data_IF_628519669657
#
_entry.id   IF_628519669657
#
_cell.length_a   1.000
_cell.length_b   1.000
_cell.length_c   1.000
_cell.angle_alpha   90.00
_cell.angle_beta   90.00
_cell.angle_gamma   90.00
#
_symmetry.space_group_name_H-M   'P 1'
#
loop_
_entity.id
_entity.type
_entity.pdbx_description
1 polymer ?
#
# COMPACT_ATOMS: atom_id res chain seq x y z
N UNK A 1 -34.14 -60.35 -55.62
CA UNK A 1 -33.08 -61.47 -55.10
C UNK A 1 -32.24 -60.79 -53.82
N UNK A 2 -32.46 -61.52 -52.67
CA UNK A 2 -32.18 -60.97 -51.45
C UNK A 2 -30.83 -61.37 -51.05
N UNK A 3 -29.74 -61.11 -51.33
CA UNK A 3 -28.30 -61.47 -50.70
C UNK A 3 -28.25 -61.65 -49.21
N UNK A 4 -28.50 -63.18 -48.89
CA UNK A 4 -28.31 -63.09 -47.28
C UNK A 4 -26.49 -62.81 -46.79
N UNK A 5 -26.29 -62.30 -46.62
CA UNK A 5 -24.69 -61.99 -45.99
C UNK A 5 -24.78 -63.08 -45.04
N UNK A 6 -23.12 -63.52 -45.11
CA UNK A 6 -22.91 -65.09 -44.08
C UNK A 6 -22.15 -64.29 -42.66
N UNK A 7 -22.83 -65.07 -41.93
CA UNK A 7 -22.24 -64.56 -40.17
C UNK A 7 -20.73 -63.53 -39.95
N UNK A 8 -19.78 -64.23 -41.10
CA UNK A 8 -18.82 -63.47 -41.08
C UNK A 8 -18.75 -62.38 -41.79
N UNK A 9 -19.23 -62.15 -42.78
CA UNK A 9 -19.56 -60.56 -43.34
C UNK A 9 -20.07 -59.65 -42.65
N UNK A 10 -21.36 -60.31 -41.73
CA UNK A 10 -22.28 -59.78 -40.80
C UNK A 10 -21.27 -58.84 -39.42
N UNK A 11 -19.89 -59.75 -39.40
CA UNK A 11 -19.28 -59.40 -38.09
C UNK A 11 -18.13 -58.49 -38.66
N UNK A 12 -17.42 -58.31 -39.84
CA UNK A 12 -16.62 -57.61 -40.50
C UNK A 12 -16.98 -56.46 -40.75
N UNK A 13 -18.32 -56.44 -40.69
CA UNK A 13 -19.21 -54.64 -41.47
C UNK A 13 -19.69 -54.04 -39.64
N UNK A 14 -19.91 -54.89 -38.41
CA UNK A 14 -19.55 -54.59 -37.60
C UNK A 14 -18.29 -53.85 -37.19
N UNK A 15 -17.64 -54.47 -36.96
CA UNK A 15 -16.24 -54.32 -36.67
C UNK A 15 -16.09 -53.21 -37.49
N UNK A 16 -16.48 -52.73 -38.67
CA UNK A 16 -15.43 -51.61 -39.46
C UNK A 16 -16.69 -50.23 -39.17
N UNK A 17 -18.02 -50.51 -38.88
CA UNK A 17 -18.11 -49.35 -38.11
C UNK A 17 -18.14 -49.04 -37.15
N UNK A 18 -17.46 -49.98 -36.20
CA UNK A 18 -17.27 -49.49 -34.80
C UNK A 18 -15.54 -48.86 -35.05
N UNK A 19 -14.81 -49.28 -35.87
CA UNK A 19 -13.69 -48.35 -35.69
C UNK A 19 -14.14 -47.24 -36.36
N UNK A 20 -14.79 -46.71 -37.50
CA UNK A 20 -15.47 -45.57 -37.91
C UNK A 20 -15.95 -44.80 -37.18
N UNK A 21 -17.03 -45.05 -36.23
CA UNK A 21 -17.65 -44.31 -34.86
C UNK A 21 -16.40 -43.48 -34.38
N UNK A 22 -15.23 -44.60 -33.83
CA UNK A 22 -14.02 -44.37 -32.95
C UNK A 22 -13.27 -43.17 -33.59
N UNK A 23 -13.01 -43.35 -34.89
CA UNK A 23 -11.95 -42.59 -35.38
C UNK A 23 -12.56 -40.99 -35.71
N UNK A 24 -14.36 -40.88 -35.73
CA UNK A 24 -15.22 -39.94 -35.63
C UNK A 24 -14.91 -39.50 -34.52
N UNK A 25 -15.11 -39.86 -33.65
CA UNK A 25 -15.40 -39.37 -31.86
C UNK A 25 -13.80 -38.89 -31.98
N UNK A 26 -12.75 -40.03 -31.95
CA UNK A 26 -11.42 -39.36 -31.28
C UNK A 26 -10.98 -38.08 -32.57
N UNK A 27 -11.31 -37.70 -33.94
CA UNK A 27 -11.10 -36.53 -34.56
C UNK A 27 -12.13 -35.34 -33.94
N UNK A 28 -13.02 -35.85 -33.98
CA UNK A 28 -13.82 -34.36 -33.62
C UNK A 28 -13.07 -34.17 -31.81
N UNK A 29 -12.56 -35.17 -30.65
CA UNK A 29 -11.86 -34.65 -29.39
C UNK A 29 -10.77 -34.00 -29.92
N UNK A 30 -9.90 -34.11 -30.67
CA UNK A 30 -8.87 -34.06 -31.13
C UNK A 30 -9.14 -32.30 -31.25
N UNK A 31 -10.04 -32.36 -32.41
CA UNK A 31 -10.34 -30.69 -33.35
C UNK A 31 -10.77 -29.81 -32.21
N UNK A 32 -11.68 -30.16 -30.97
CA UNK A 32 -12.42 -29.66 -29.79
C UNK A 32 -11.16 -28.95 -29.07
N UNK A 33 -10.31 -29.92 -28.72
CA UNK A 33 -9.05 -30.00 -27.38
C UNK A 33 -7.94 -28.76 -28.32
N UNK A 34 -7.60 -28.93 -29.80
CA UNK A 34 -7.15 -27.98 -30.72
C UNK A 34 -7.92 -26.37 -30.46
N UNK A 35 -8.53 -26.56 -31.12
CA UNK A 35 -9.38 -24.93 -30.89
C UNK A 35 -9.80 -24.42 -29.17
N UNK A 36 -9.66 -25.63 -28.36
CA UNK A 36 -9.96 -24.74 -27.37
C UNK A 36 -7.98 -24.24 -26.53
N UNK A 37 -7.69 -25.46 -27.25
CA UNK A 37 -5.89 -25.27 -26.68
C UNK A 37 -5.31 -23.54 -27.47
N UNK A 38 -5.66 -23.61 -28.69
CA UNK A 38 -5.40 -22.18 -29.59
C UNK A 38 -6.56 -21.09 -28.93
N UNK A 39 -7.50 -21.49 -28.79
CA UNK A 39 -8.21 -19.84 -27.85
C UNK A 39 -7.80 -19.86 -26.43
N UNK A 40 -7.20 -20.79 -25.93
CA UNK A 40 -6.73 -20.47 -24.82
C UNK A 40 -5.42 -19.40 -24.67
N UNK A 41 -4.30 -19.44 -25.56
CA UNK A 41 -2.88 -19.21 -26.12
C UNK A 41 -3.62 -17.39 -26.11
N UNK A 42 -4.40 -17.86 -27.64
CA UNK A 42 -5.08 -16.48 -27.94
C UNK A 42 -5.02 -15.29 -26.73
N UNK A 43 -6.21 -15.70 -25.59
CA UNK A 43 -7.05 -15.54 -24.91
C UNK A 43 -5.68 -14.86 -23.33
N UNK A 44 -4.77 -15.91 -23.47
CA UNK A 44 -3.72 -15.30 -22.78
C UNK A 44 -2.90 -14.67 -23.30
N UNK A 45 -2.64 -14.47 -24.67
CA UNK A 45 -1.47 -13.84 -25.14
C UNK A 45 -2.53 -12.12 -25.50
N UNK A 46 -3.78 -11.69 -24.83
CA UNK A 46 -4.77 -10.52 -25.21
C UNK A 46 -5.13 -10.46 -26.24
N UNK A 47 -4.91 -11.42 -27.71
CA UNK A 47 -5.31 -11.49 -28.41
C UNK A 47 -6.52 -11.88 -29.04
N UNK A 48 -7.51 -11.79 -28.53
CA UNK A 48 -9.01 -12.84 -27.92
C UNK A 48 -9.79 -12.55 -27.11
N UNK A 49 -10.67 -11.37 -27.04
CA UNK A 49 -11.72 -10.95 -25.82
C UNK A 49 -12.85 -11.86 -25.90
N UNK A 50 -12.75 -12.60 -24.91
CA UNK A 50 -14.10 -13.65 -24.26
C UNK A 50 -15.28 -12.02 -24.16
N UNK A 51 -16.52 -12.37 -24.94
CA UNK A 51 -17.49 -11.47 -24.20
C UNK A 51 -18.14 -11.96 -23.21
N UNK A 52 -17.83 -11.25 -22.04
CA UNK A 52 -17.85 -11.00 -20.22
C UNK A 52 -16.74 -11.17 -19.67
N UNK A 53 -15.32 -11.43 -20.50
CA UNK A 53 -13.81 -11.64 -19.87
C UNK A 53 -13.37 -10.31 -19.43
N UNK A 54 -14.25 -8.95 -19.62
CA UNK A 54 -13.62 -8.04 -19.63
C UNK A 54 -13.41 -7.48 -17.63
N UNK A 55 -14.29 -8.70 -17.46
CA UNK A 55 -13.72 -8.52 -15.60
C UNK A 55 -13.14 -8.88 -15.32
N UNK A 56 -12.10 -9.63 -16.15
CA UNK A 56 -10.65 -10.81 -15.25
C UNK A 56 -9.15 -9.81 -16.25
N UNK A 57 -9.66 -8.88 -16.86
CA UNK A 57 -8.39 -8.02 -16.96
C UNK A 57 -8.31 -7.28 -16.26
N UNK A 58 -7.02 -6.98 -15.73
CA UNK A 58 -6.66 -6.28 -14.56
C UNK A 58 -6.32 -4.98 -14.75
N UNK A 59 -7.72 -4.50 -14.01
CA UNK A 59 -8.40 -2.72 -14.55
C UNK A 59 -7.37 -2.31 -13.64
N UNK A 60 -6.07 -1.40 -14.51
CA UNK A 60 -5.39 -0.81 -13.28
C UNK A 60 -6.17 -0.19 -12.21
N UNK A 61 -5.21 -0.06 -11.11
CA UNK A 61 -5.99 -0.19 -9.98
C UNK A 61 -6.39 1.90 -9.88
N UNK A 62 -7.66 1.75 -10.04
CA UNK A 62 -8.72 3.13 -9.67
C UNK A 62 -7.94 4.13 -8.22
N UNK A 63 -7.25 5.31 -8.55
CA UNK A 63 -6.60 6.35 -7.53
C UNK A 63 -5.94 7.24 -8.45
N UNK A 64 -6.00 8.39 -7.26
CA UNK A 64 -5.21 9.51 -7.37
C UNK A 64 -3.37 9.30 -7.40
N UNK A 65 -2.88 9.54 -8.79
CA UNK A 65 -1.47 9.51 -7.96
C UNK A 65 -1.15 10.67 -7.54
N UNK A 66 -0.32 10.48 -6.13
CA UNK A 66 0.28 11.36 -5.31
C UNK A 66 1.85 11.45 -6.10
N UNK A 67 2.14 12.61 -6.08
CA UNK A 67 3.21 13.26 -7.06
C UNK A 67 4.10 14.28 -5.68
N UNK A 68 3.43 14.41 -4.46
CA UNK A 68 4.28 15.33 -3.44
C UNK A 68 5.93 14.39 -3.31
N UNK A 69 6.80 15.61 -3.00
CA UNK A 69 8.01 15.47 -2.46
C UNK A 69 7.81 14.46 -1.31
N UNK A 70 9.09 13.54 -1.24
CA UNK A 70 8.82 12.66 0.22
C UNK A 70 9.90 13.19 1.22
N UNK A 71 9.82 13.01 2.38
CA UNK A 71 10.97 13.79 3.46
C UNK A 71 11.71 13.05 3.83
N UNK A 72 13.06 13.39 3.88
CA UNK A 72 14.00 12.54 4.10
C UNK A 72 14.38 11.92 5.86
N UNK A 73 14.57 11.21 6.26
CA UNK A 73 14.92 10.58 7.79
C UNK A 73 15.91 11.57 8.49
N UNK A 74 15.53 12.08 9.72
CA UNK A 74 16.82 12.66 9.94
C UNK A 74 18.00 11.81 10.32
N UNK A 75 19.30 12.32 10.14
CA UNK A 75 20.01 11.26 9.87
C UNK A 75 20.83 10.70 11.28
N UNK A 76 21.08 9.71 11.17
CA UNK A 76 21.58 8.49 12.30
C UNK A 76 20.65 8.66 13.38
N UNK A 77 19.19 8.66 12.91
CA UNK A 77 18.27 7.86 13.86
C UNK A 77 17.70 6.70 14.00
N UNK A 78 18.01 6.19 14.52
CA UNK A 78 17.04 4.34 14.39
C UNK A 78 15.93 4.12 14.53
N UNK A 79 15.60 3.04 14.10
CA UNK A 79 13.81 2.63 14.16
C UNK A 79 13.28 3.09 15.50
N UNK A 80 11.95 3.20 15.34
CA UNK A 80 11.31 3.50 16.80
C UNK A 80 11.28 2.65 17.36
N UNK A 81 10.42 2.81 18.46
CA UNK A 81 10.26 1.12 19.15
C UNK A 81 8.65 1.02 18.99
N UNK A 82 8.16 0.00 18.91
CA UNK A 82 6.86 -0.34 17.73
C UNK A 82 5.46 0.15 18.35
N UNK A 83 5.75 -0.33 19.75
CA UNK A 83 4.62 -0.12 21.01
C UNK A 83 4.67 1.61 21.39
N UNK A 84 5.40 2.37 21.08
CA UNK A 84 5.54 3.94 20.95
C UNK A 84 4.84 4.73 19.81
N UNK A 85 4.80 3.69 18.89
CA UNK A 85 4.49 4.29 17.43
C UNK A 85 2.77 4.25 17.29
N UNK A 86 2.07 5.58 17.31
CA UNK A 86 0.59 5.55 17.30
C UNK A 86 -0.06 5.39 15.94
N UNK A 87 -0.29 4.45 15.36
CA UNK A 87 -0.96 4.40 13.89
C UNK A 87 -2.50 4.45 14.06
N UNK A 88 -3.11 5.54 12.80
CA UNK A 88 -4.11 5.58 12.64
C UNK A 88 -4.04 5.07 11.33
N UNK A 89 -5.25 3.74 10.84
CA UNK A 89 -5.33 3.28 9.68
C UNK A 89 -6.48 3.48 8.75
N UNK A 90 -6.53 4.21 7.86
CA UNK A 90 -7.53 5.08 6.81
C UNK A 90 -7.41 4.13 5.81
N UNK A 91 -8.79 3.72 5.31
CA UNK A 91 -9.42 2.85 3.93
C UNK A 91 -9.42 3.84 3.14
N UNK A 92 -8.37 3.96 1.94
CA UNK A 92 -8.63 5.21 0.79
C UNK A 92 -9.57 4.00 -0.36
N UNK A 93 -9.91 3.06 -0.23
CA UNK A 93 -9.97 1.95 -0.70
C UNK A 93 -11.77 1.96 -1.15
N UNK A 94 -12.39 1.24 -2.47
CA UNK A 94 -13.40 1.05 -2.30
C UNK A 94 -13.92 -0.60 -1.34
N UNK A 95 -12.66 -0.87 -1.24
CA UNK A 95 -12.32 -2.59 -0.83
C UNK A 95 -13.50 -2.41 1.12
N UNK A 96 -14.57 -3.08 1.22
CA UNK A 96 -14.48 -2.74 2.63
C UNK A 96 -14.03 -3.49 3.79
N UNK A 97 -13.89 -3.02 5.19
CA UNK A 97 -13.29 -3.39 6.20
C UNK A 97 -11.87 -3.36 6.00
N UNK A 98 -11.01 -3.03 5.19
CA UNK A 98 -9.74 -3.09 4.69
C UNK A 98 -8.79 -2.68 5.89
N UNK A 99 -9.28 -1.39 6.27
CA UNK A 99 -8.63 -0.84 7.65
C UNK A 99 -8.48 -1.41 8.45
N UNK A 100 -9.83 -2.28 9.33
CA UNK A 100 -9.54 -2.55 10.00
C UNK A 100 -8.87 -4.26 10.42
N UNK A 101 -9.00 -4.71 9.14
CA UNK A 101 -7.93 -6.30 8.61
C UNK A 101 -6.36 -5.59 8.58
N UNK A 102 -5.81 -4.06 8.21
CA UNK A 102 -4.13 -4.02 8.27
C UNK A 102 -4.37 -3.63 9.57
N UNK A 103 -5.12 -2.73 10.60
CA UNK A 103 -4.53 -2.05 11.74
C UNK A 103 -4.45 -3.38 12.68
N UNK A 104 -5.34 -4.46 12.71
CA UNK A 104 -5.45 -5.76 13.36
C UNK A 104 -3.96 -6.30 13.35
N UNK A 105 -3.36 -6.62 12.02
CA UNK A 105 -2.01 -7.19 11.54
C UNK A 105 -0.88 -5.90 11.73
N UNK A 106 -0.83 -5.04 11.73
CA UNK A 106 -0.20 -3.85 13.03
C UNK A 106 -0.07 -3.85 13.91
N UNK A 107 -1.32 -4.32 14.75
CA UNK A 107 -1.41 -4.33 16.48
C UNK A 107 -0.61 -5.55 16.73
N UNK A 108 -0.81 -6.75 15.95
CA UNK A 108 -0.38 -8.42 15.99
C UNK A 108 1.60 -7.75 15.97
N UNK A 109 2.06 -7.06 15.51
CA UNK A 109 3.20 -6.95 15.03
C UNK A 109 3.84 -5.53 16.12
N UNK A 110 2.97 -5.16 16.70
CA UNK A 110 3.33 -4.43 18.21
C UNK A 110 3.50 -3.12 17.97
N UNK A 111 2.70 -2.28 16.85
CA UNK A 111 2.23 -1.06 16.94
C UNK A 111 0.80 -0.71 17.66
N UNK A 112 0.66 0.57 18.20
CA UNK A 112 0.14 1.23 19.15
C UNK A 112 -0.88 1.84 18.07
N UNK A 113 -2.24 0.83 18.12
CA UNK A 113 -3.24 1.71 17.04
C UNK A 113 -3.99 2.46 17.86
N UNK A 114 -4.21 3.61 17.12
CA UNK A 114 -5.23 4.73 17.75
C UNK A 114 -6.66 4.57 17.17
N UNK A 115 -6.77 4.27 15.40
CA UNK A 115 -8.11 4.17 15.27
C UNK A 115 -7.89 3.41 13.59
N UNK A 116 -9.36 3.31 13.14
CA UNK A 116 -9.19 3.10 12.36
C UNK A 116 -10.28 3.96 11.22
N UNK A 117 -10.38 4.34 10.04
CA UNK A 117 -11.39 5.05 9.43
C UNK A 117 -11.26 5.17 7.62
N UNK A 118 -11.78 5.83 7.08
CA UNK A 118 -11.74 6.04 5.50
C UNK A 118 -11.26 7.40 5.72
N UNK A 119 -10.31 7.12 3.80
CA UNK A 119 -9.72 8.83 3.55
C UNK A 119 -10.90 8.43 1.98
N UNK A 120 -11.53 9.92 1.70
CA UNK A 120 -12.13 10.26 1.11
C UNK A 120 -11.22 10.62 -0.37
N UNK A 121 -9.66 10.98 -0.48
CA UNK A 121 -8.77 11.25 -1.07
C UNK A 121 -8.99 10.30 -2.32
N UNK A 122 -8.80 8.88 -2.16
CA UNK A 122 -8.68 7.66 -3.05
C UNK A 122 -7.62 7.44 -3.60
N UNK A 123 -6.22 7.63 -2.83
CA UNK A 123 -4.88 7.19 -3.48
C UNK A 123 -5.05 5.84 -4.33
N UNK A 124 -3.65 6.27 -4.82
CA UNK A 124 -3.45 4.63 -5.56
C UNK A 124 -2.69 3.87 -4.60
N UNK A 125 -1.33 4.77 -4.55
CA UNK A 125 -0.45 3.80 -3.31
C UNK A 125 -1.10 4.17 -2.12
N UNK A 126 -0.28 3.37 -1.24
CA UNK A 126 -0.30 3.41 0.04
C UNK A 126 0.46 4.69 0.90
N UNK A 127 -0.10 5.46 1.53
CA UNK A 127 0.33 6.97 1.99
C UNK A 127 0.70 6.57 3.48
N UNK A 128 1.93 6.76 4.24
CA UNK A 128 2.15 7.02 5.34
C UNK A 128 2.47 8.52 5.35
N UNK A 129 1.75 9.23 6.42
CA UNK A 129 1.68 10.58 6.47
C UNK A 129 1.91 10.69 7.85
N UNK A 130 2.66 11.73 8.30
CA UNK A 130 3.36 12.25 9.76
C UNK A 130 3.99 13.60 9.26
N UNK A 131 3.84 14.20 10.77
CA UNK A 131 4.38 15.64 11.09
C UNK A 131 5.85 15.49 11.39
N UNK A 132 6.75 16.79 10.92
CA UNK A 132 8.01 16.47 11.26
C UNK A 132 8.33 15.60 12.41
N UNK A 133 8.06 16.12 13.02
CA UNK A 133 8.50 15.29 14.92
C UNK A 133 8.23 13.85 14.24
N UNK A 134 7.54 13.46 13.46
CA UNK A 134 6.60 11.85 13.65
C UNK A 134 8.08 11.29 12.24
N UNK A 135 8.44 11.94 11.37
CA UNK A 135 9.42 11.38 10.75
C UNK A 135 10.21 9.74 10.66
N UNK A 136 10.89 9.58 12.02
CA UNK A 136 11.50 8.28 12.58
C UNK A 136 10.40 7.38 12.80
N UNK A 137 9.17 7.37 13.40
CA UNK A 137 8.00 7.02 13.46
C UNK A 137 7.26 6.17 12.09
N UNK A 138 7.12 7.19 11.27
CA UNK A 138 6.52 7.14 9.74
C UNK A 138 7.61 6.42 9.05
N UNK A 139 9.42 6.37 8.79
CA UNK A 139 9.87 5.56 8.33
C UNK A 139 9.99 4.12 9.01
N UNK A 140 9.66 4.00 10.03
CA UNK A 140 9.94 2.69 10.85
C UNK A 140 8.37 1.84 10.71
N UNK A 141 7.30 2.69 10.34
CA UNK A 141 5.75 2.08 9.88
C UNK A 141 6.14 1.81 8.00
N UNK A 142 6.81 2.47 7.54
CA UNK A 142 6.68 2.77 6.09
C UNK A 142 7.63 1.72 5.90
N UNK A 143 8.64 0.90 6.46
CA UNK A 143 9.16 -0.47 6.20
C UNK A 143 8.21 -1.94 5.87
N UNK A 144 7.15 -1.52 6.21
CA UNK A 144 5.77 -2.53 6.42
C UNK A 144 4.97 -2.14 5.44
N UNK A 145 5.15 -1.15 3.91
CA UNK A 145 4.32 -0.52 3.26
C UNK A 145 5.42 -0.85 1.82
N UNK A 146 5.98 -1.26 0.89
CA UNK A 146 7.13 -0.87 0.55
C UNK A 146 6.83 0.19 -0.66
N UNK A 147 5.38 -0.28 -1.19
CA UNK A 147 5.15 0.66 -2.16
C UNK A 147 4.53 1.97 -1.93
N UNK A 148 4.64 2.07 -0.31
CA UNK A 148 4.28 2.97 -0.07
C UNK A 148 5.06 4.25 0.24
N UNK A 149 4.42 5.68 -0.31
CA UNK A 149 4.72 7.17 -0.21
C UNK A 149 4.53 7.68 0.93
N UNK A 150 6.02 8.41 1.38
CA UNK A 150 6.13 9.17 2.89
C UNK A 150 5.04 10.30 2.34
N UNK A 151 4.33 11.38 3.09
CA UNK A 151 3.41 12.39 3.31
C UNK A 151 3.70 12.88 4.37
N UNK A 152 4.29 14.52 4.58
CA UNK A 152 4.41 15.18 5.10
C UNK A 152 3.64 16.85 5.51
N UNK A 153 2.47 16.25 6.64
CA UNK A 153 1.59 17.14 7.03
C UNK A 153 2.02 17.72 8.33
N UNK A 154 1.27 19.07 8.35
CA UNK A 154 1.71 19.95 9.60
C UNK A 154 1.12 19.51 10.84
N UNK A 155 0.81 18.33 11.31
CA UNK A 155 0.10 18.10 12.25
C UNK A 155 1.65 18.16 14.02
N UNK A 156 1.05 18.46 14.71
CA UNK A 156 1.97 18.41 15.85
C UNK A 156 2.04 16.95 16.35
N UNK A 157 3.52 16.36 16.99
CA UNK A 157 3.66 15.37 17.63
C UNK A 157 4.02 14.27 16.83
N UNK A 158 4.06 12.95 16.75
CA UNK A 158 4.32 11.84 16.62
C UNK A 158 3.89 10.35 15.85
N UNK A 159 2.27 11.11 16.11
CA UNK A 159 1.60 10.09 15.40
C UNK A 159 1.24 9.57 13.68
N UNK A 160 1.72 8.57 13.63
CA UNK A 160 1.76 8.17 11.68
C UNK A 160 -0.28 8.14 11.29
N UNK A 161 -0.52 8.11 10.05
CA UNK A 161 -1.61 7.65 9.71
C UNK A 161 -0.93 7.07 8.88
N UNK A 162 -1.44 5.78 8.13
CA UNK A 162 -1.53 4.93 7.33
C UNK A 162 -3.23 5.27 6.30
N UNK A 163 -3.06 5.25 5.00
CA UNK A 163 -3.83 5.76 4.29
C UNK A 163 -3.65 4.66 2.95
N UNK A 164 -4.39 3.45 3.41
CA UNK A 164 -4.61 2.34 2.28
C UNK A 164 -4.93 2.56 1.00
N UNK A 165 -3.73 2.33 0.24
CA UNK A 165 -4.52 2.72 -1.58
C UNK A 165 -4.65 1.58 -2.38
N UNK A 166 -4.99 1.93 -3.80
CA UNK A 166 -5.92 1.05 -4.65
C UNK A 166 -4.68 -0.02 -4.81
N UNK A 167 -3.64 0.02 -4.71
CA UNK A 167 -2.36 -0.56 -5.45
C UNK A 167 -2.35 -1.56 -4.09
N UNK A 168 -2.62 -1.49 -2.89
CA UNK A 168 -1.92 -2.11 -1.72
C UNK A 168 -2.64 -3.82 -1.59
N UNK A 169 -1.72 -4.32 -1.67
CA UNK A 169 -1.65 -6.05 -1.78
C UNK A 169 -1.77 -6.58 -0.23
N UNK A 170 -0.77 -6.58 0.40
CA UNK A 170 -0.40 -7.15 1.96
C UNK A 170 0.68 -5.93 2.26
N UNK A 171 0.54 -6.64 3.46
CA UNK A 171 1.80 -5.86 4.67
C UNK A 171 2.67 -6.78 4.77
N UNK A 172 3.89 -6.40 4.61
CA UNK A 172 5.40 -7.05 4.45
C UNK A 172 5.16 -8.16 5.40
N UNK A 173 5.57 -9.08 5.23
CA UNK A 173 5.90 -10.59 6.24
C UNK A 173 7.49 -9.87 7.17
N UNK A 174 7.00 -10.11 8.40
CA UNK A 174 8.27 -9.85 9.30
C UNK A 174 9.36 -10.09 9.41
N UNK A 175 9.76 -11.01 8.60
CA UNK A 175 11.28 -12.09 7.97
C UNK A 175 11.64 -11.68 6.84
N UNK A 176 10.52 -10.56 6.08
CA UNK A 176 10.88 -9.36 4.89
C UNK A 176 11.41 -8.32 5.22
N UNK A 177 10.86 -7.89 5.77
CA UNK A 177 11.36 -6.35 6.74
C UNK A 177 12.70 -6.53 7.52
N UNK A 178 13.78 -5.49 6.17
CA UNK A 178 14.77 -5.29 6.68
C UNK A 178 14.77 -4.04 7.35
N UNK A 179 14.62 -4.31 8.85
CA UNK A 179 14.44 -2.92 9.61
C UNK A 179 15.35 -3.58 10.74
N UNK A 180 16.54 -3.21 11.05
CA UNK A 180 17.62 -3.71 12.27
C UNK A 180 17.26 -2.02 13.33
N UNK A 181 16.99 -2.78 14.50
CA UNK A 181 17.16 -1.24 16.12
C UNK A 181 18.32 -1.12 16.32
N UNK A 182 18.98 -1.59 15.89
CA UNK A 182 20.95 -0.93 16.37
C UNK A 182 21.03 0.05 14.92
N UNK A 183 20.80 -0.40 13.32
CA UNK A 183 21.14 0.40 12.43
C UNK A 183 20.19 1.72 12.35
N UNK A 184 20.61 1.93 11.59
CA UNK A 184 20.34 3.61 11.32
C UNK A 184 19.20 3.70 9.95
N UNK A 185 18.29 4.50 10.39
CA UNK A 185 17.42 4.43 9.20
C UNK A 185 17.85 4.99 8.00
N UNK A 186 16.92 4.61 6.37
CA UNK A 186 17.92 4.92 5.65
C UNK A 186 16.82 5.58 4.81
N UNK A 187 16.98 6.87 4.07
CA UNK A 187 16.01 7.84 3.77
C UNK A 187 15.62 7.21 2.41
N UNK A 188 14.94 7.48 1.74
CA UNK A 188 13.92 6.92 0.28
C UNK A 188 14.58 7.46 -0.55
N UNK A 189 14.97 6.98 -1.57
CA UNK A 189 15.90 7.60 -3.24
C UNK A 189 15.05 8.73 -3.43
N UNK A 190 15.77 9.89 -3.76
CA UNK A 190 14.89 10.76 -3.88
C UNK A 190 14.56 12.20 -3.15
N UNK A 191 14.29 11.49 -1.54
CA UNK A 191 13.54 12.24 -0.59
C UNK A 191 14.34 14.15 -0.68
N UNK A 192 13.34 15.03 -0.21
CA UNK A 192 13.83 16.07 0.20
C UNK A 192 13.51 16.19 1.20
N UNK A 193 15.07 17.27 1.94
CA UNK A 193 15.04 17.58 3.57
C UNK A 193 13.16 18.47 3.98
N UNK A 194 12.83 17.63 5.03
CA UNK A 194 11.79 18.24 5.20
C UNK A 194 11.41 19.77 5.67
N UNK A 195 12.37 20.55 5.84
CA UNK A 195 12.10 22.10 6.12
C UNK A 195 12.25 22.83 4.95
N UNK A 196 12.44 21.80 3.43
CA UNK A 196 12.12 22.39 2.36
C UNK A 196 10.90 22.29 1.72
N UNK A 197 10.13 21.00 2.80
CA UNK A 197 8.53 20.50 2.18
C UNK A 197 7.92 21.23 2.90
N UNK A 198 6.82 21.89 1.78
CA UNK A 198 5.58 22.42 2.18
C UNK A 198 4.95 21.65 2.81
N UNK A 199 4.37 21.30 4.24
CA UNK A 199 4.10 20.02 4.58
C UNK A 199 1.90 20.05 4.01
N UNK A 200 1.85 19.40 4.20
CA UNK A 200 0.32 19.43 4.06
C UNK A 200 -0.75 19.79 4.63
N UNK A 201 -1.89 20.07 4.46
CA UNK A 201 -2.86 20.51 6.25
C UNK A 201 -3.15 18.70 6.65
N UNK A 202 -2.90 18.87 7.96
CA UNK A 202 -3.43 17.69 8.85
C UNK A 202 -4.69 17.94 8.73
N UNK A 203 -5.32 16.94 9.21
CA UNK A 203 -6.34 16.48 9.36
C UNK A 203 -7.53 17.30 10.50
N UNK A 204 -8.75 17.92 10.95
CA UNK A 204 -8.90 18.48 11.26
C UNK A 204 -9.15 18.06 12.80
N UNK A 205 -9.08 16.46 13.21
CA UNK A 205 -8.73 16.17 14.32
C UNK A 205 -7.70 16.50 15.20
N UNK A 206 -6.43 16.98 14.50
CA UNK A 206 -5.61 18.08 14.88
C UNK A 206 -5.35 19.66 15.25
N UNK A 207 -6.87 19.98 14.61
CA UNK A 207 -6.77 21.54 14.93
C UNK A 207 -6.81 21.96 15.94
N UNK A 208 -7.55 21.14 17.57
CA UNK A 208 -6.92 21.66 18.51
C UNK A 208 -5.43 21.31 19.33
N UNK A 209 -4.83 20.51 18.75
CA UNK A 209 -3.38 19.83 19.03
C UNK A 209 -2.66 21.42 18.16
N UNK A 210 -3.08 21.74 17.31
CA UNK A 210 -2.33 22.34 16.62
C UNK A 210 -2.39 24.01 17.18
N UNK A 211 -3.05 24.32 17.97
CA UNK A 211 -3.59 25.37 18.77
C UNK A 211 -2.78 25.62 19.40
N UNK A 212 -2.97 24.06 20.73
CA UNK A 212 -2.23 24.14 22.03
C UNK A 212 -0.73 24.34 21.74
N UNK A 213 -0.17 23.75 20.35
CA UNK A 213 1.11 23.95 20.13
C UNK A 213 1.78 25.08 19.68
N UNK A 214 0.90 26.18 19.13
CA UNK A 214 1.15 27.16 18.69
C UNK A 214 1.14 28.10 19.62
N UNK A 215 0.24 28.39 20.73
CA UNK A 215 0.15 28.75 22.33
C UNK A 215 1.67 28.76 23.05
N UNK A 216 1.94 27.36 22.77
CA UNK A 216 3.18 26.86 23.93
C UNK A 216 3.90 27.39 23.03
N UNK A 217 4.61 27.57 22.21
CA UNK A 217 5.93 27.96 21.10
C UNK A 217 5.59 29.97 21.30
N UNK A 218 4.40 30.10 21.37
CA UNK A 218 4.79 31.87 21.58
C UNK A 218 4.83 32.09 23.23
N UNK A 219 4.18 31.50 23.91
CA UNK A 219 5.00 31.54 25.51
C UNK A 219 6.53 30.78 25.32
N UNK A 220 6.78 29.81 25.11
CA UNK A 220 8.28 29.77 25.07
C UNK A 220 9.46 30.79 24.50
N UNK A 221 8.63 31.35 23.75
CA UNK A 221 9.47 32.44 22.81
C UNK A 221 9.58 33.92 23.48
N UNK A 222 8.48 34.37 23.92
CA UNK A 222 8.44 35.72 25.10
C UNK A 222 8.86 34.90 26.32
N UNK A 223 9.28 33.75 26.95
CA UNK A 223 10.19 33.72 28.13
C UNK A 223 11.65 33.78 27.88
N UNK A 224 11.83 33.70 26.44
CA UNK A 224 13.60 33.36 25.22
C UNK A 224 13.77 34.79 25.40
N UNK A 225 12.83 35.91 24.50
CA UNK A 225 12.96 37.28 25.17
C UNK A 225 13.02 37.83 26.21
N UNK A 226 12.44 37.66 26.84
CA UNK A 226 12.85 37.89 28.38
C UNK A 226 13.43 37.75 28.86
N UNK A 227 14.18 36.67 29.13
CA UNK A 227 15.67 36.51 30.01
C UNK A 227 16.54 37.08 28.82
N UNK A 228 16.66 37.06 27.64
CA UNK A 228 17.29 37.62 26.98
C UNK A 228 17.81 39.07 27.56
N UNK A 229 16.43 39.86 27.42
CA UNK A 229 16.43 41.26 28.05
C UNK A 229 17.13 41.68 29.57
N UNK A 230 16.61 40.67 30.71
CA UNK A 230 17.34 40.16 31.81
C UNK A 230 18.27 40.11 31.96
N UNK A 231 19.36 39.65 31.02
CA UNK A 231 20.56 39.43 31.09
C UNK A 231 21.25 40.65 30.37
N UNK A 232 20.83 41.14 29.52
CA UNK A 232 21.51 42.86 29.00
C UNK A 232 20.86 43.62 30.22
N UNK A 233 20.17 43.64 31.05
CA UNK A 233 20.17 44.81 31.88
C UNK A 233 21.11 44.11 32.99
N UNK A 234 21.57 42.99 33.33
CA UNK A 234 22.67 43.16 34.48
C UNK A 234 23.61 43.10 34.33
N UNK A 235 24.61 43.12 32.59
CA UNK A 235 26.00 43.77 32.61
C UNK A 235 26.38 45.02 32.66
N UNK A 236 25.07 45.96 32.19
CA UNK A 236 25.41 47.35 32.83
C UNK A 236 25.19 47.83 34.12
N UNK A 237 25.55 47.14 35.06
CA UNK A 237 25.50 47.51 35.66
C UNK A 237 26.91 47.47 36.84
N UNK A 238 27.78 46.83 36.14
CA UNK A 238 29.25 46.21 36.73
C UNK A 238 30.31 47.72 36.07
N UNK A 239 29.78 48.61 35.66
CA UNK A 239 30.84 49.69 35.14
C UNK A 239 30.55 50.97 35.93
N UNK A 240 31.00 51.02 37.03
CA UNK A 240 31.24 52.34 38.03
C UNK A 240 32.40 52.02 39.14
#
# INVERSE_FOLDING_TARGET
MNARFTPEQARALRRRREHERQTVIFGVLIATLAVAGLGGVAAYTGNFSLPGSSDFISKEPEGTPVTWDQPCVPADKKPAGRAKIKVTVLNGTKRAALAVTVAEELADRGFAIEGTGNDTRLPRQTLVTSGPSGLVQAYTVLARFPEARLVLDDRPGKSVDVTIGAEFTVVTPEDEVQLDSKVPLTSVEGCVEAAQITPQPAPARFDEAKKKAAEKAAKDAEEEEKAAKDAESSDSSTTE
#
